data_IF_947870991149
#
_entry.id   IF_947870991149
#
_cell.length_a   1.000
_cell.length_b   1.000
_cell.length_c   1.000
_cell.angle_alpha   90.00
_cell.angle_beta   90.00
_cell.angle_gamma   90.00
#
_symmetry.space_group_name_H-M   'P 1'
#
loop_
_entity.id
_entity.type
_entity.pdbx_description
1 polymer ?
#
# COMPACT_ATOMS: atom_id res chain seq x y z
N UNK A 1 -14.40 20.47 9.67
CA UNK A 1 -15.27 19.91 10.56
C UNK A 1 -15.71 19.07 10.09
N UNK A 2 -16.41 17.82 10.26
CA UNK A 2 -17.64 16.38 9.56
C UNK A 2 -18.65 16.83 9.76
N UNK A 3 -19.36 17.40 8.58
CA UNK A 3 -20.93 17.34 8.41
C UNK A 3 -21.80 15.98 9.17
N UNK A 4 -21.52 15.03 9.03
CA UNK A 4 -21.95 13.90 9.77
C UNK A 4 -22.27 13.22 10.51
N UNK A 5 -20.57 13.27 11.06
CA UNK A 5 -20.90 12.82 12.70
C UNK A 5 -20.35 13.90 13.92
N UNK A 6 -20.19 15.51 13.25
CA UNK A 6 -20.17 16.19 13.89
C UNK A 6 -18.32 16.41 14.61
N UNK A 7 -17.53 15.68 14.39
CA UNK A 7 -16.40 15.33 14.67
C UNK A 7 -16.62 14.55 15.82
N UNK A 8 -17.69 13.44 15.86
CA UNK A 8 -17.61 12.53 17.33
C UNK A 8 -16.62 10.94 16.58
N UNK A 9 -16.45 11.32 15.27
CA UNK A 9 -15.52 9.63 14.71
C UNK A 9 -17.10 9.19 14.03
N UNK A 10 -17.75 9.04 15.12
CA UNK A 10 -19.17 7.94 14.94
C UNK A 10 -20.63 8.10 14.12
N UNK A 11 -21.28 7.52 13.80
CA UNK A 11 -22.19 7.67 13.20
C UNK A 11 -23.52 6.60 13.48
N UNK A 12 -24.93 7.21 14.42
CA UNK A 12 -26.07 6.25 14.43
C UNK A 12 -26.68 5.52 13.32
N UNK A 13 -26.55 4.36 13.02
CA UNK A 13 -27.13 3.32 11.77
C UNK A 13 -28.62 3.36 12.23
N UNK A 14 -29.49 3.41 11.17
CA UNK A 14 -31.01 2.78 11.64
C UNK A 14 -31.55 1.72 12.23
N UNK A 15 -30.23 0.51 12.62
CA UNK A 15 -30.23 -0.60 13.54
C UNK A 15 -29.83 -0.28 14.85
N UNK A 16 -29.69 0.75 15.34
CA UNK A 16 -29.17 1.31 16.73
C UNK A 16 -27.51 0.90 16.93
N UNK A 17 -26.99 0.74 15.93
CA UNK A 17 -25.34 0.30 16.12
C UNK A 17 -24.31 1.59 15.84
N UNK A 18 -23.51 1.68 16.48
CA UNK A 18 -22.82 3.15 16.50
C UNK A 18 -22.24 2.53 15.00
N UNK A 19 -21.03 3.12 14.26
CA UNK A 19 -20.52 2.98 13.26
C UNK A 19 -19.62 3.90 12.83
N UNK A 20 -18.72 3.84 12.28
CA UNK A 20 -17.43 4.41 12.41
C UNK A 20 -17.72 5.58 11.29
N UNK A 21 -17.80 6.68 11.22
CA UNK A 21 -17.76 7.94 10.28
C UNK A 21 -16.46 7.81 9.21
N UNK A 22 -16.78 7.83 8.13
CA UNK A 22 -16.22 8.47 6.81
C UNK A 22 -14.80 8.88 7.32
N UNK A 23 -14.79 10.31 8.27
CA UNK A 23 -14.10 11.15 8.41
C UNK A 23 -13.11 10.49 9.62
N UNK A 24 -13.47 9.19 10.21
CA UNK A 24 -12.49 8.43 11.08
C UNK A 24 -11.78 7.45 10.46
N UNK A 25 -12.09 6.98 9.23
CA UNK A 25 -11.48 5.88 8.45
C UNK A 25 -10.64 7.25 7.97
N UNK A 26 -10.96 7.99 7.40
CA UNK A 26 -9.68 9.09 6.97
C UNK A 26 -8.46 9.58 7.28
N UNK A 27 -9.12 9.93 8.60
CA UNK A 27 -8.00 10.52 10.02
C UNK A 27 -7.08 8.81 10.09
N UNK A 28 -8.08 7.34 10.07
CA UNK A 28 -6.98 6.27 10.55
C UNK A 28 -5.94 6.17 8.74
N UNK A 29 -6.53 5.99 7.89
CA UNK A 29 -5.64 6.16 6.66
C UNK A 29 -4.93 7.51 6.44
N UNK A 30 -5.10 8.57 6.84
CA UNK A 30 -3.63 10.06 7.32
C UNK A 30 -2.91 9.07 7.86
N UNK A 31 -2.93 8.73 9.02
CA UNK A 31 -2.13 8.44 10.25
C UNK A 31 -1.19 7.05 9.12
N UNK A 32 -2.00 6.39 8.54
CA UNK A 32 -1.45 5.39 8.03
C UNK A 32 -0.37 5.77 6.69
N UNK A 33 -0.60 6.80 5.63
CA UNK A 33 0.20 7.77 4.71
C UNK A 33 1.00 7.94 5.47
N UNK A 34 0.96 8.97 6.51
CA UNK A 34 2.13 10.10 7.03
C UNK A 34 3.28 8.30 8.34
N UNK A 35 2.83 7.90 8.45
CA UNK A 35 3.95 6.21 8.72
C UNK A 35 4.66 5.57 7.59
N UNK A 36 4.17 5.87 6.44
CA UNK A 36 4.38 5.30 5.39
C UNK A 36 5.42 6.25 4.19
N UNK A 37 5.77 7.28 5.15
CA UNK A 37 6.40 8.43 4.63
C UNK A 37 5.49 8.52 2.50
N UNK A 38 5.08 8.13 1.85
CA UNK A 38 4.29 8.23 0.97
C UNK A 38 4.06 9.02 0.07
N UNK A 39 4.03 10.54 1.40
CA UNK A 39 3.60 11.81 0.73
C UNK A 39 5.00 12.72 0.13
N UNK A 40 6.13 12.50 0.88
CA UNK A 40 7.04 12.59 0.51
C UNK A 40 7.75 12.14 -0.78
N UNK A 41 7.45 10.88 -0.92
CA UNK A 41 8.10 9.93 -2.17
C UNK A 41 7.04 10.40 -3.18
N UNK A 42 5.70 10.81 -2.94
CA UNK A 42 5.08 10.91 -4.24
C UNK A 42 5.60 11.92 -5.25
N UNK A 43 5.99 13.49 -4.30
CA UNK A 43 6.72 14.30 -5.00
C UNK A 43 7.74 14.01 -5.92
N UNK A 44 9.07 12.71 -5.17
CA UNK A 44 9.77 12.45 -6.02
C UNK A 44 9.81 11.52 -6.82
N UNK A 45 9.31 10.63 -6.71
CA UNK A 45 8.92 9.17 -7.21
C UNK A 45 7.86 8.97 -7.80
N UNK A 46 7.98 9.59 -9.54
CA UNK A 46 7.17 9.61 -10.32
C UNK A 46 7.17 9.62 -11.95
N UNK A 47 6.60 9.64 -12.58
CA UNK A 47 7.25 9.18 -14.12
C UNK A 47 7.91 10.51 -14.92
N UNK A 48 7.24 11.36 -14.59
CA UNK A 48 7.53 12.96 -15.07
C UNK A 48 9.20 13.09 -14.60
N UNK A 49 9.93 12.38 -13.22
CA UNK A 49 11.12 12.18 -12.56
C UNK A 49 11.59 11.71 -13.00
N UNK A 50 11.14 10.67 -14.18
CA UNK A 50 12.01 9.16 -14.15
C UNK A 50 13.10 9.32 -14.89
N UNK A 51 14.61 9.15 -14.96
CA UNK A 51 15.79 9.44 -15.53
C UNK A 51 16.39 8.04 -15.81
N UNK A 52 16.93 8.22 -17.31
CA UNK A 52 17.43 6.42 -17.87
C UNK A 52 19.24 6.46 -18.12
N UNK A 53 19.54 7.67 -17.55
CA UNK A 53 21.12 8.29 -17.26
C UNK A 53 22.00 7.05 -16.62
N UNK A 54 21.41 6.97 -15.48
CA UNK A 54 21.68 5.67 -15.04
C UNK A 54 21.97 4.28 -15.08
N UNK A 55 21.30 3.81 -16.52
CA UNK A 55 21.23 2.99 -16.69
C UNK A 55 21.75 2.52 -18.51
N UNK A 56 22.75 1.39 -18.64
CA UNK A 56 23.69 1.60 -20.18
C UNK A 56 23.25 -0.02 -20.56
N UNK A 57 23.18 -0.41 -22.02
CA UNK A 57 23.08 -1.29 -22.17
C UNK A 57 22.38 -1.89 -22.17
N UNK A 58 22.32 -3.42 -21.94
CA UNK A 58 21.35 -4.99 -21.36
C UNK A 58 20.82 -4.30 -20.62
N UNK A 59 20.97 -3.33 -19.39
CA UNK A 59 20.46 -2.86 -18.23
C UNK A 59 19.42 -1.55 -18.63
N UNK A 60 20.13 -0.42 -19.28
CA UNK A 60 19.08 0.32 -20.16
C UNK A 60 17.88 -0.67 -20.90
N UNK A 61 18.08 -1.57 -21.74
CA UNK A 61 16.96 -2.01 -22.77
C UNK A 61 16.11 -2.92 -21.24
N UNK A 62 16.26 -3.60 -20.29
CA UNK A 62 15.72 -4.01 -19.16
C UNK A 62 14.89 -2.99 -18.14
N UNK A 63 16.12 -2.27 -18.00
CA UNK A 63 14.72 -0.99 -17.35
C UNK A 63 13.73 -0.55 -18.21
N UNK A 64 13.71 -0.05 -19.37
CA UNK A 64 12.82 0.45 -19.92
C UNK A 64 11.65 -0.53 -20.40
N UNK A 65 11.17 -1.98 -20.12
CA UNK A 65 11.05 -2.97 -20.18
C UNK A 65 9.85 -2.78 -18.79
N UNK A 66 11.09 -2.50 -18.10
CA UNK A 66 9.87 -3.01 -16.61
C UNK A 66 8.86 -1.35 -16.54
N UNK A 67 9.71 -0.27 -17.09
CA UNK A 67 8.85 0.94 -16.93
C UNK A 67 7.79 0.54 -18.13
N UNK A 68 7.53 -0.11 -19.21
CA UNK A 68 6.71 -0.46 -20.37
C UNK A 68 5.58 -0.89 -19.22
N UNK A 69 6.16 -1.84 -18.73
CA UNK A 69 5.00 -2.89 -17.58
C UNK A 69 4.38 -1.88 -16.75
N UNK A 70 5.21 -0.73 -15.85
CA UNK A 70 4.30 -0.42 -14.86
C UNK A 70 3.96 0.79 -15.31
N UNK A 71 3.68 1.37 -16.29
CA UNK A 71 2.86 2.16 -17.20
C UNK A 71 1.75 1.52 -17.83
N UNK A 72 2.30 0.09 -18.00
CA UNK A 72 0.58 -0.59 -18.50
C UNK A 72 -0.41 -1.25 -18.05
N UNK A 73 0.31 -1.36 -16.23
CA UNK A 73 -0.25 -1.73 -15.29
C UNK A 73 -1.11 -0.33 -14.49
N UNK A 74 -0.68 0.33 -14.96
CA UNK A 74 -1.34 1.66 -14.09
C UNK A 74 -2.70 2.04 -15.32
N UNK A 75 -1.95 1.82 -16.32
CA UNK A 75 -3.03 2.46 -17.81
C UNK A 75 -4.74 0.95 -17.56
N UNK A 76 -4.11 -0.05 -17.21
CA UNK A 76 -5.46 -1.27 -17.34
C UNK A 76 -5.55 -1.55 -15.86
N UNK A 77 -5.59 -0.55 -14.68
CA UNK A 77 -5.64 -1.24 -13.24
C UNK A 77 -7.03 -1.33 -12.87
N UNK A 78 -8.18 -0.80 -13.38
CA UNK A 78 -9.26 -0.64 -13.52
C UNK A 78 -9.94 -2.00 -14.06
N UNK A 79 -9.14 -2.41 -15.38
CA UNK A 79 -10.05 -3.48 -16.58
C UNK A 79 -9.21 -5.01 -15.97
N UNK A 80 -8.24 -4.95 -15.68
CA UNK A 80 -7.46 -6.06 -15.65
C UNK A 80 -6.43 -6.46 -14.01
N UNK A 81 -7.02 -7.31 -13.41
CA UNK A 81 -6.05 -7.89 -12.20
C UNK A 81 -4.99 -8.39 -11.99
N UNK A 82 -3.96 -7.86 -11.45
CA UNK A 82 -2.48 -8.62 -11.45
C UNK A 82 -1.91 -7.94 -10.28
N UNK A 83 -0.94 -9.03 -9.96
CA UNK A 83 0.64 -8.23 -8.79
C UNK A 83 1.26 -8.02 -9.66
N UNK A 84 2.33 -7.14 -9.46
CA UNK A 84 3.60 -7.14 -9.68
C UNK A 84 4.46 -7.32 -8.86
N UNK A 85 5.38 -8.18 -8.95
CA UNK A 85 6.92 -8.41 -8.23
C UNK A 85 8.29 -8.53 -8.57
N UNK A 86 8.81 -6.87 -7.88
CA UNK A 86 10.24 -6.90 -8.47
C UNK A 86 11.36 -7.26 -7.91
N UNK A 87 11.94 -7.82 -8.69
CA UNK A 87 13.15 -8.37 -7.85
C UNK A 87 14.36 -8.54 -8.83
N UNK A 88 15.36 -7.76 -7.92
CA UNK A 88 16.57 -7.40 -8.16
C UNK A 88 17.99 -6.91 -7.63
N UNK A 89 18.99 -6.84 -7.50
CA UNK A 89 20.14 -6.15 -6.78
C UNK A 89 19.38 -4.78 -6.19
N UNK A 90 19.99 -4.32 -5.24
CA UNK A 90 19.44 -2.84 -4.44
C UNK A 90 20.53 -1.88 -5.53
N UNK A 91 19.53 -0.99 -5.37
CA UNK A 91 19.56 0.35 -6.56
C UNK A 91 19.53 -0.01 -7.94
N UNK A 92 18.56 -1.17 -8.33
CA UNK A 92 17.90 -1.11 -9.77
C UNK A 92 16.45 -0.59 -10.30
N UNK A 93 16.46 0.26 -9.19
CA UNK A 93 15.55 1.38 -9.70
C UNK A 93 13.42 0.20 -9.04
N UNK A 94 13.68 -0.39 -7.98
CA UNK A 94 12.54 -0.72 -7.64
C UNK A 94 11.52 0.03 -6.79
N UNK A 95 11.96 0.05 -5.93
CA UNK A 95 11.33 1.51 -5.03
C UNK A 95 10.86 2.28 -5.66
N UNK A 96 11.32 3.52 -6.73
CA UNK A 96 11.25 4.42 -7.40
C UNK A 96 10.06 3.85 -8.57
N UNK A 97 10.36 2.48 -9.01
CA UNK A 97 9.17 2.63 -9.96
C UNK A 97 7.90 2.02 -8.90
N UNK A 98 8.01 1.41 -8.16
CA UNK A 98 6.66 1.29 -6.99
C UNK A 98 5.96 2.55 -6.73
N UNK A 99 7.48 3.60 -5.93
CA UNK A 99 6.29 5.37 -6.20
C UNK A 99 5.65 5.63 -7.52
N UNK A 100 6.62 5.53 -8.39
CA UNK A 100 5.74 5.81 -9.42
C UNK A 100 4.08 5.34 -9.83
N UNK A 101 3.80 4.19 -9.48
CA UNK A 101 2.76 3.80 -9.72
C UNK A 101 1.90 4.41 -8.73
N UNK A 102 2.60 4.07 -7.41
CA UNK A 102 1.31 4.80 -6.60
C UNK A 102 1.01 6.25 -6.91
N UNK A 103 2.01 6.72 -7.13
CA UNK A 103 1.50 8.41 -7.35
C UNK A 103 0.81 8.70 -8.30
N UNK A 104 0.63 7.98 -9.50
CA UNK A 104 -0.29 7.60 -10.97
C UNK A 104 -2.16 7.10 -10.05
N UNK A 105 -1.62 6.30 -9.23
CA UNK A 105 -2.78 5.46 -9.31
C UNK A 105 -3.80 6.46 -7.98
N UNK A 106 -3.05 7.21 -7.12
CA UNK A 106 -3.34 8.02 -6.03
C UNK A 106 -4.00 9.51 -6.84
N UNK A 107 -3.65 9.72 -7.67
CA UNK A 107 -3.54 10.93 -8.60
C UNK A 107 -4.93 10.67 -9.69
N UNK A 108 -5.34 9.48 -9.78
CA UNK A 108 -6.53 8.85 -10.69
C UNK A 108 -7.40 8.37 -9.49
N UNK A 109 -7.25 8.71 -7.80
CA UNK A 109 -8.24 8.26 -7.06
C UNK A 109 -8.41 7.19 -6.74
N UNK A 110 -7.40 6.92 -6.73
CA UNK A 110 -7.07 5.25 -6.21
C UNK A 110 -6.75 5.40 -4.93
N UNK A 111 -6.97 4.07 -3.55
CA UNK A 111 -6.85 3.85 -2.36
C UNK A 111 -5.19 3.15 -2.41
N UNK A 112 -4.50 3.74 -2.24
CA UNK A 112 -3.05 2.97 -2.21
C UNK A 112 -2.43 2.78 -1.07
N UNK A 113 -2.04 2.17 -0.15
CA UNK A 113 -1.15 2.06 1.27
C UNK A 113 0.06 1.23 0.71
N UNK A 114 1.61 2.18 1.33
CA UNK A 114 2.92 1.19 0.99
C UNK A 114 3.44 1.53 2.33
N UNK A 115 3.98 0.20 2.73
CA UNK A 115 5.09 -0.14 3.64
C UNK A 115 6.10 -0.61 3.36
N UNK A 116 7.52 -0.06 4.09
CA UNK A 116 8.72 -1.06 3.78
C UNK A 116 8.12 -2.30 4.80
N UNK A 117 8.25 -3.75 4.23
CA UNK A 117 8.33 -4.99 4.67
C UNK A 117 8.66 -5.01 6.21
N UNK A 118 9.68 -4.70 6.75
CA UNK A 118 9.74 -4.16 8.45
C UNK A 118 8.59 -3.40 8.86
N UNK A 119 8.40 -2.11 8.54
CA UNK A 119 7.33 -1.37 8.89
C UNK A 119 6.25 -1.83 9.09
N UNK A 120 5.74 -2.79 7.78
CA UNK A 120 4.20 -3.24 7.91
C UNK A 120 4.16 -4.74 9.55
N UNK A 121 5.27 -5.32 9.09
CA UNK A 121 5.31 -6.56 10.42
C UNK A 121 5.12 -6.02 11.89
N UNK A 122 6.50 -5.04 11.48
CA UNK A 122 6.63 -4.66 13.08
C UNK A 122 5.28 -3.86 13.71
N UNK A 123 4.20 -3.09 12.52
CA UNK A 123 2.97 -2.85 13.17
C UNK A 123 1.96 -3.81 13.56
N UNK A 124 2.10 -4.54 12.52
CA UNK A 124 1.05 -5.96 12.77
C UNK A 124 1.56 -6.84 13.85
N UNK A 125 2.66 -6.44 14.51
CA UNK A 125 3.15 -7.33 15.27
C UNK A 125 2.62 -6.64 16.85
N UNK A 126 2.91 -5.67 16.60
CA UNK A 126 2.19 -4.20 17.65
C UNK A 126 1.31 -4.49 18.30
N UNK A 127 0.46 -4.32 17.18
CA UNK A 127 -1.69 -4.78 17.53
C UNK A 127 -1.90 -6.53 17.86
N UNK A 128 -0.74 -7.06 17.19
CA UNK A 128 -1.47 -8.42 17.74
C UNK A 128 -0.96 -8.73 18.97
N UNK A 129 -0.14 -8.06 19.80
CA UNK A 129 0.27 -8.15 21.16
C UNK A 129 -0.28 -7.20 21.95
N UNK A 130 -0.79 -5.84 21.44
CA UNK A 130 -1.86 -5.56 22.78
C UNK A 130 -3.05 -5.38 22.51
N UNK A 131 -3.41 -6.26 23.57
CA UNK A 131 -4.90 -6.64 23.99
C UNK A 131 -5.98 -5.28 24.13
N UNK A 132 -5.53 -4.53 24.12
CA UNK A 132 -6.13 -3.43 23.83
C UNK A 132 -6.54 -2.57 22.40
N UNK A 133 -6.08 -3.31 21.66
CA UNK A 133 -5.98 -2.43 20.25
C UNK A 133 -6.52 -3.39 19.51
N UNK A 134 -7.21 -4.32 19.67
CA UNK A 134 -8.20 -5.44 18.73
C UNK A 134 -8.71 -5.00 17.87
N UNK A 135 -9.55 -3.88 18.44
CA UNK A 135 -10.59 -3.11 16.92
C UNK A 135 -9.40 -2.05 16.30
N UNK A 136 -8.32 -1.62 16.77
CA UNK A 136 -7.59 -1.11 15.59
C UNK A 136 -6.87 -1.93 14.62
N UNK A 137 -6.78 -3.37 15.43
CA UNK A 137 -6.02 -4.44 14.49
C UNK A 137 -7.18 -4.75 13.33
N UNK A 138 -8.10 -4.46 13.49
CA UNK A 138 -9.54 -4.94 13.05
C UNK A 138 -9.70 -4.17 11.85
N UNK A 139 -9.54 -2.91 12.41
CA UNK A 139 -9.71 -1.52 10.95
C UNK A 139 -8.00 -1.51 10.17
N UNK A 140 -7.05 -1.90 11.12
CA UNK A 140 -6.33 -1.90 9.59
C UNK A 140 -6.01 -3.16 8.95
N UNK A 141 -6.30 -4.08 9.36
CA UNK A 141 -6.52 -5.15 8.19
C UNK A 141 -7.54 -5.04 7.11
N UNK A 142 -8.77 -4.61 7.64
CA UNK A 142 -9.96 -4.25 6.42
C UNK A 142 -9.17 -3.60 6.06
N UNK A 143 -8.24 -2.13 5.90
CA UNK A 143 -7.91 -1.29 5.18
C UNK A 143 -6.67 -2.18 4.48
N UNK A 144 -6.15 -2.78 5.05
CA UNK A 144 -4.81 -3.54 4.13
C UNK A 144 -5.73 -4.61 2.99
N UNK A 145 -6.98 -4.91 3.40
CA UNK A 145 -7.28 -5.51 2.55
C UNK A 145 -8.09 -5.13 1.13
N UNK A 146 -8.76 -4.28 1.81
CA UNK A 146 -9.56 -3.05 0.54
C UNK A 146 -9.09 -2.36 -0.04
N UNK A 147 -7.35 -1.69 0.24
CA UNK A 147 -7.11 -0.77 -0.62
C UNK A 147 -7.06 -1.16 -1.64
N UNK A 148 -6.94 -0.46 -3.07
CA UNK A 148 -6.96 -0.98 -4.36
C UNK A 148 -5.40 -1.29 -4.67
N UNK A 149 -4.45 -0.78 -3.97
CA UNK A 149 -3.08 -1.17 -4.08
C UNK A 149 -2.55 -1.16 -2.72
N UNK A 150 -1.91 -2.61 -2.63
CA UNK A 150 -1.20 -2.25 -1.23
C UNK A 150 0.53 -2.29 -1.99
N UNK A 151 1.25 -1.98 -1.60
CA UNK A 151 2.66 -1.87 -2.08
C UNK A 151 3.55 -2.48 -0.74
N UNK A 152 4.45 -3.29 -0.77
CA UNK A 152 5.18 -3.82 0.16
C UNK A 152 6.81 -3.85 -0.15
N UNK A 153 7.27 -3.25 -0.14
CA UNK A 153 8.76 -2.85 -0.43
C UNK A 153 9.69 -3.14 0.52
N UNK A 154 11.08 -3.35 0.13
CA UNK A 154 12.12 -4.22 0.70
C UNK A 154 11.44 -5.24 1.20
N UNK A 155 11.21 -5.85 0.64
CA UNK A 155 10.55 -8.04 1.16
C UNK A 155 11.98 -8.83 1.27
N UNK A 156 12.48 -8.89 2.47
CA UNK A 156 13.54 -10.12 2.92
C UNK A 156 14.26 -9.18 3.92
N UNK A 157 13.84 -8.13 4.28
CA UNK A 157 15.25 -7.15 4.79
C UNK A 157 14.80 -7.44 6.59
N UNK A 158 13.21 -8.04 6.62
CA UNK A 158 13.02 -8.24 8.03
C UNK A 158 13.15 -9.66 8.86
N UNK A 159 13.28 -9.90 9.65
CA UNK A 159 13.56 -10.75 10.64
C UNK A 159 12.05 -11.89 10.64
N UNK A 160 12.70 -12.76 9.09
CA UNK A 160 11.94 -13.63 8.78
C UNK A 160 11.61 -14.81 9.91
N UNK A 161 10.10 -15.07 10.49
CA UNK A 161 9.87 -15.86 11.47
C UNK A 161 8.30 -16.37 11.09
N UNK A 162 7.73 -17.48 11.87
CA UNK A 162 6.29 -17.88 11.31
C UNK A 162 5.28 -16.63 11.44
N UNK A 163 5.38 -15.78 12.18
CA UNK A 163 4.47 -14.87 12.25
C UNK A 163 4.25 -14.20 11.03
N UNK A 164 5.49 -13.54 10.81
CA UNK A 164 5.99 -12.74 9.67
C UNK A 164 5.31 -13.44 8.44
N UNK A 165 5.64 -14.98 8.08
CA UNK A 165 5.51 -15.85 7.03
C UNK A 165 3.82 -15.81 7.04
N UNK A 166 3.17 -15.90 8.03
CA UNK A 166 1.81 -16.15 8.78
C UNK A 166 1.21 -15.23 8.45
N UNK A 167 1.11 -13.74 8.39
CA UNK A 167 0.81 -12.64 8.11
C UNK A 167 1.11 -12.30 6.59
N UNK A 168 1.73 -12.24 5.88
CA UNK A 168 2.16 -12.50 4.85
C UNK A 168 1.45 -13.00 4.07
N UNK A 169 1.34 -14.25 4.19
CA UNK A 169 0.33 -15.44 3.31
C UNK A 169 -1.28 -14.54 3.42
N UNK A 170 -1.70 -14.63 4.52
CA UNK A 170 -3.10 -14.49 4.98
C UNK A 170 -3.61 -12.98 4.28
N UNK A 171 -2.66 -11.94 4.02
CA UNK A 171 -2.82 -10.60 3.49
C UNK A 171 -2.92 -11.15 2.33
N UNK A 172 -2.23 -11.98 1.35
CA UNK A 172 -1.67 -11.98 0.38
C UNK A 172 -2.75 -12.66 -0.13
N UNK A 173 -3.52 -13.51 0.47
CA UNK A 173 -4.27 -14.61 0.06
C UNK A 173 -5.30 -13.87 0.12
N UNK A 174 -6.07 -12.79 1.13
CA UNK A 174 -7.32 -12.07 0.84
C UNK A 174 -8.11 -11.07 -0.06
N UNK A 175 -6.42 -10.37 -0.22
CA UNK A 175 -6.27 -9.52 -1.22
C UNK A 175 -6.50 -10.22 -2.80
N UNK A 176 -6.33 -11.47 -2.92
CA UNK A 176 -5.95 -12.29 -3.84
C UNK A 176 -7.63 -12.52 -4.20
N UNK A 177 -8.12 -12.96 -3.31
CA UNK A 177 -9.82 -13.09 -3.17
C UNK A 177 -10.45 -12.36 -3.16
N UNK A 178 -9.84 -11.16 -2.54
CA UNK A 178 -11.12 -9.90 -3.29
C UNK A 178 -10.20 -8.82 -4.42
N UNK A 179 -9.51 -9.55 -5.47
CA UNK A 179 -8.85 -9.14 -6.90
C UNK A 179 -8.39 -7.51 -6.25
N UNK A 180 -7.56 -7.64 -5.38
CA UNK A 180 -6.96 -6.38 -5.00
C UNK A 180 -5.75 -6.48 -5.24
N UNK A 181 -5.19 -5.60 -6.10
CA UNK A 181 -3.55 -5.68 -6.38
C UNK A 181 -2.65 -5.35 -5.70
N UNK A 182 -1.15 -6.22 -5.40
CA UNK A 182 -0.13 -6.07 -4.52
C UNK A 182 0.98 -5.61 -5.42
N UNK A 183 1.98 -5.06 -5.26
CA UNK A 183 3.44 -5.09 -5.67
C UNK A 183 4.34 -5.18 -4.14
#
# INVERSE_FOLDING_TARGET
DCPDCKDTGYIDSEDGLRKKCHCFHQQELDILYEQSHIRDMIASENFSNLSYEYYQGDDLTHFRKCVDVCRNFVQNFKQDYHNLFFYGTVGTGKSFLSGCIASELLQTGHSVIYFSASGLFDTLARYAFDSRAKEALSGFYEDLYNCDLLIIDDLGTEMTNTFVASQLFSCLNERHLRQKATI
#
